data_IF_166512799900
#
_entry.id   IF_166512799900
#
_cell.length_a   1.000
_cell.length_b   1.000
_cell.length_c   1.000
_cell.angle_alpha   90.00
_cell.angle_beta   90.00
_cell.angle_gamma   90.00
#
_symmetry.space_group_name_H-M   'P 1'
#
loop_
_entity.id
_entity.type
_entity.pdbx_description
1 polymer ?
#
# COMPACT_ATOMS: atom_id res chain seq x y z
N UNK A 1 24.86 -2.92 14.08
CA UNK A 1 23.69 -3.55 13.76
C UNK A 1 22.55 -3.49 13.44
N UNK A 2 21.97 -2.18 14.34
CA UNK A 2 20.64 -1.51 14.52
C UNK A 2 20.62 -0.73 12.80
N UNK A 3 21.86 0.03 12.12
CA UNK A 3 21.38 0.09 10.94
C UNK A 3 20.80 -0.98 9.77
N UNK A 4 21.63 -1.68 9.85
CA UNK A 4 21.35 -2.96 9.28
C UNK A 4 20.27 -3.71 9.16
N UNK A 5 19.58 -3.69 10.29
CA UNK A 5 17.97 -4.38 10.80
C UNK A 5 16.90 -2.95 10.44
N UNK A 6 17.11 -1.58 10.35
CA UNK A 6 16.24 -0.75 9.69
C UNK A 6 16.55 -0.91 8.10
N UNK A 7 17.53 -0.63 7.43
CA UNK A 7 17.65 -1.15 6.33
C UNK A 7 16.63 -2.00 5.58
N UNK A 8 17.13 -3.48 6.74
CA UNK A 8 16.25 -4.22 6.12
C UNK A 8 14.92 -4.40 6.34
N UNK A 9 14.10 -3.44 6.81
CA UNK A 9 13.03 -3.28 7.57
C UNK A 9 12.13 -2.30 6.04
N UNK A 10 12.92 -1.44 5.39
CA UNK A 10 13.10 -0.61 4.11
C UNK A 10 12.47 -1.63 3.04
N UNK A 11 13.98 -2.38 3.35
CA UNK A 11 13.59 -3.50 2.17
C UNK A 11 12.40 -4.30 1.97
N UNK A 12 12.37 -4.96 2.99
CA UNK A 12 11.25 -6.07 3.53
C UNK A 12 9.98 -5.23 3.24
N UNK A 13 9.36 -4.32 3.75
CA UNK A 13 8.33 -3.63 3.38
C UNK A 13 8.20 -3.15 1.97
N UNK A 14 9.28 -2.92 0.98
CA UNK A 14 9.35 -2.82 0.31
C UNK A 14 9.19 -3.85 -0.68
N UNK A 15 9.63 -4.75 -0.51
CA UNK A 15 9.23 -6.21 -1.14
C UNK A 15 7.79 -6.74 -0.99
N UNK A 16 7.49 -6.89 -0.11
CA UNK A 16 6.44 -7.10 0.95
C UNK A 16 5.13 -6.47 0.04
N UNK A 17 4.96 -5.28 -0.32
CA UNK A 17 4.00 -4.52 -0.91
C UNK A 17 3.99 -4.64 -2.37
N UNK A 18 5.23 -4.91 -2.93
CA UNK A 18 5.41 -5.31 -4.41
C UNK A 18 5.17 -7.35 -4.55
N UNK A 19 4.82 -7.87 -3.42
CA UNK A 19 4.28 -9.27 -3.95
C UNK A 19 2.43 -8.77 -3.50
N UNK A 20 2.17 -7.86 -2.71
CA UNK A 20 0.85 -7.90 -2.55
C UNK A 20 -0.38 -6.55 -3.01
N UNK A 21 0.96 -5.60 -3.59
CA UNK A 21 0.49 -4.51 -4.82
C UNK A 21 -0.65 -3.71 -3.64
N UNK A 22 -1.08 -3.79 -2.98
CA UNK A 22 -2.24 -2.65 -2.55
C UNK A 22 -1.89 -2.99 -0.57
N UNK A 23 -0.89 -2.88 0.03
CA UNK A 23 -1.07 -2.25 1.53
C UNK A 23 -1.15 -0.92 1.56
N UNK A 24 -0.44 -0.11 0.99
CA UNK A 24 -0.82 1.19 1.41
C UNK A 24 -2.26 2.19 0.03
N UNK A 25 -2.23 1.27 -0.35
CA UNK A 25 -3.82 1.63 -1.30
C UNK A 25 -4.78 1.29 -0.51
N UNK A 26 -5.49 0.05 0.29
CA UNK A 26 -6.01 -0.15 1.12
C UNK A 26 -5.76 0.62 2.58
N UNK A 27 -4.71 0.97 2.66
CA UNK A 27 -4.69 1.49 4.14
C UNK A 27 -4.87 3.41 3.85
N UNK A 28 -4.78 3.57 2.72
CA UNK A 28 -5.22 5.21 2.51
C UNK A 28 -6.55 4.73 2.23
N UNK A 29 -7.46 4.17 1.50
CA UNK A 29 -9.18 3.99 1.35
C UNK A 29 -9.66 3.74 2.54
N UNK A 30 -9.16 3.39 3.58
CA UNK A 30 -10.29 2.44 5.02
C UNK A 30 -9.65 4.24 5.92
N UNK A 31 -8.23 4.80 5.68
CA UNK A 31 -8.32 5.98 6.92
C UNK A 31 -9.35 7.23 5.95
N UNK A 32 -9.61 7.18 4.28
CA UNK A 32 -10.40 8.10 3.93
C UNK A 32 -12.25 7.94 4.35
N UNK A 33 -13.39 8.77 5.24
CA UNK A 33 -14.47 8.44 5.75
C UNK A 33 -14.96 8.63 4.10
N UNK A 34 -15.89 7.34 4.32
CA UNK A 34 -16.94 6.65 3.20
C UNK A 34 -18.03 8.14 2.17
N UNK A 35 -17.81 9.07 3.45
CA UNK A 35 -18.83 10.19 2.61
C UNK A 35 -18.18 11.04 1.72
N UNK A 36 -16.53 11.05 2.13
CA UNK A 36 -15.72 11.76 1.07
C UNK A 36 -15.17 11.28 0.38
N UNK A 37 -14.87 10.03 0.54
CA UNK A 37 -14.29 8.76 -0.48
C UNK A 37 -14.56 8.94 -1.95
N UNK A 38 -15.68 9.19 -1.78
CA UNK A 38 -16.53 9.21 -3.77
C UNK A 38 -16.00 10.96 -4.11
N UNK A 39 -15.63 11.36 -3.28
CA UNK A 39 -14.87 12.98 -3.90
C UNK A 39 -13.88 13.15 -4.32
N UNK A 40 -12.57 11.86 -3.44
CA UNK A 40 -11.40 12.49 -3.01
C UNK A 40 -10.85 10.95 -3.49
N UNK A 41 -11.29 9.84 -3.95
CA UNK A 41 -10.40 8.45 -4.64
C UNK A 41 -9.47 8.93 -5.49
N UNK A 42 -9.29 9.71 -6.26
CA UNK A 42 -8.52 10.03 -7.45
C UNK A 42 -7.30 10.67 -6.29
N UNK A 43 -7.17 10.63 -5.46
CA UNK A 43 -5.93 11.35 -4.33
C UNK A 43 -5.39 9.92 -4.11
N UNK A 44 -5.84 8.77 -3.62
CA UNK A 44 -5.44 7.93 -3.32
C UNK A 44 -3.89 7.16 -3.90
N UNK A 45 -4.00 7.45 -5.54
CA UNK A 45 -2.48 7.31 -6.00
C UNK A 45 -1.22 8.03 -5.81
N UNK A 46 -1.48 9.18 -5.71
CA UNK A 46 -0.77 10.23 -5.07
C UNK A 46 -0.29 9.79 -3.67
N UNK A 47 -1.25 9.68 -2.51
CA UNK A 47 -1.31 9.67 -1.15
C UNK A 47 -0.22 8.06 -1.28
N UNK A 48 -0.27 7.58 -2.19
CA UNK A 48 0.59 6.26 -1.90
C UNK A 48 2.03 6.58 -2.60
N UNK A 49 1.99 7.12 -3.58
CA UNK A 49 3.63 7.60 -3.71
C UNK A 49 4.02 8.32 -2.94
N UNK A 50 3.28 9.04 -2.40
CA UNK A 50 4.03 9.78 -1.23
C UNK A 50 4.22 9.25 -0.17
N UNK A 51 3.57 8.55 0.39
CA UNK A 51 4.29 7.37 1.59
C UNK A 51 5.74 7.12 1.32
N UNK A 52 5.82 5.86 -0.26
CA UNK A 52 6.89 5.76 -0.15
C UNK A 52 8.02 6.71 -0.94
N UNK A 53 7.61 8.00 -1.43
CA UNK A 53 8.57 8.35 -1.42
C UNK A 53 9.15 9.49 -0.08
N UNK A 54 8.45 9.40 1.50
CA UNK A 54 8.78 9.38 2.66
C UNK A 54 9.67 8.08 2.91
N UNK A 55 9.09 7.27 2.63
CA UNK A 55 9.94 6.18 3.26
C UNK A 55 11.82 6.11 2.41
N UNK A 56 11.74 6.35 0.89
CA UNK A 56 13.18 7.26 -0.33
C UNK A 56 13.77 8.01 0.73
N UNK A 57 13.15 9.02 0.65
CA UNK A 57 14.31 10.35 1.11
C UNK A 57 14.77 10.19 2.73
N UNK A 58 13.79 9.67 3.91
CA UNK A 58 14.26 9.07 4.96
C UNK A 58 15.85 8.40 4.70
N UNK A 59 15.26 7.52 3.71
CA UNK A 59 16.52 6.62 4.03
C UNK A 59 17.69 7.11 2.64
N UNK A 60 17.81 7.67 2.07
CA UNK A 60 18.86 8.54 1.42
C UNK A 60 19.21 9.28 2.45
N UNK A 61 18.32 9.78 3.37
CA UNK A 61 18.73 10.76 4.17
C UNK A 61 20.05 10.70 4.97
N UNK A 62 19.50 9.49 5.78
CA UNK A 62 20.14 8.98 6.80
C UNK A 62 21.22 8.19 6.41
N UNK A 63 21.35 7.37 4.97
CA UNK A 63 22.56 6.92 3.89
C UNK A 63 23.50 7.92 4.01
N UNK A 64 23.17 8.84 3.48
CA UNK A 64 24.17 9.53 2.34
C UNK A 64 24.26 11.16 2.76
N UNK A 65 23.56 11.95 3.76
CA UNK A 65 23.49 13.57 4.34
C UNK A 65 24.31 12.93 5.29
N UNK A 66 25.08 14.65 5.51
CA UNK A 66 25.81 14.35 6.82
C UNK A 66 25.16 15.11 8.19
N UNK A 67 23.92 15.48 8.06
CA UNK A 67 22.80 15.57 8.67
C UNK A 67 21.72 14.74 9.15
N UNK A 68 21.27 13.35 9.32
CA UNK A 68 20.82 12.66 8.98
C UNK A 68 19.57 13.13 9.86
N UNK A 69 19.06 14.09 10.90
CA UNK A 69 18.06 14.53 11.60
C UNK A 69 16.79 14.89 10.64
N UNK A 70 16.85 15.63 9.76
CA UNK A 70 15.61 15.35 9.16
C UNK A 70 15.19 14.10 8.19
N UNK A 71 15.92 13.47 7.88
CA UNK A 71 16.03 12.09 7.17
C UNK A 71 14.59 11.08 8.20
N UNK A 72 15.64 11.34 9.83
CA UNK A 72 14.81 10.42 10.57
C UNK A 72 13.56 11.02 11.14
N UNK A 73 13.08 12.66 10.80
CA UNK A 73 11.72 12.60 11.01
C UNK A 73 10.88 12.62 10.27
N UNK A 74 11.34 12.27 8.34
CA UNK A 74 10.92 12.00 7.76
C UNK A 74 10.52 10.38 7.83
N UNK A 75 11.42 9.59 8.41
CA UNK A 75 11.01 8.35 8.56
C UNK A 75 9.76 8.62 9.93
N UNK A 76 10.02 8.47 10.72
CA UNK A 76 8.98 9.24 11.83
C UNK A 76 7.36 9.06 11.37
N UNK A 77 7.55 9.97 10.20
CA UNK A 77 5.99 10.10 9.78
C UNK A 77 6.07 8.97 8.62
N UNK A 78 7.11 8.63 8.20
CA UNK A 78 6.57 7.06 7.49
C UNK A 78 6.36 5.66 7.90
N UNK A 79 7.00 5.82 9.03
CA UNK A 79 6.29 4.74 10.07
C UNK A 79 5.58 4.51 10.80
N UNK A 80 5.19 5.95 10.86
CA UNK A 80 3.49 6.12 12.17
C UNK A 80 2.62 6.18 11.00
N UNK A 81 2.83 6.75 10.32
CA UNK A 81 1.45 6.69 8.67
C UNK A 81 1.34 4.86 8.49
N UNK A 82 2.44 3.96 8.45
CA UNK A 82 2.16 2.66 8.15
C UNK A 82 1.28 2.10 9.27
N UNK A 83 1.98 2.50 10.22
CA UNK A 83 1.08 1.72 11.75
C UNK A 83 0.05 2.48 12.01
N UNK A 84 -0.01 3.27 11.62
CA UNK A 84 -1.95 3.66 12.30
C UNK A 84 -2.68 3.36 10.97
N UNK A 85 -2.25 3.30 9.91
CA UNK A 85 -3.08 3.00 9.07
C UNK A 85 -2.97 1.23 8.58
N UNK A 86 -2.37 0.70 8.98
CA UNK A 86 -2.34 -1.01 9.65
C UNK A 86 -3.78 -1.08 10.53
N UNK A 87 -3.09 -0.42 11.85
CA UNK A 87 -4.47 -0.64 12.41
C UNK A 87 -5.90 0.00 12.51
N UNK A 88 -5.98 0.62 11.35
CA UNK A 88 -6.88 1.58 11.09
C UNK A 88 -7.92 0.44 10.41
N UNK A 89 -7.25 -0.42 9.80
CA UNK A 89 -7.98 -1.76 8.85
C UNK A 89 -7.87 -2.91 9.42
N UNK A 90 -8.19 -3.23 10.51
CA UNK A 90 -8.41 -4.30 11.02
C UNK A 90 -10.25 -4.36 11.57
N UNK A 91 -10.74 -3.26 11.92
CA UNK A 91 -12.11 -3.18 12.64
C UNK A 91 -12.93 -3.59 11.00
N UNK A 92 -12.47 -3.04 9.86
CA UNK A 92 -13.22 -3.29 8.55
C UNK A 92 -13.16 -4.50 7.74
N UNK A 93 -12.35 -5.32 7.57
CA UNK A 93 -12.40 -7.26 7.38
C UNK A 93 -12.30 -7.98 8.48
N UNK A 94 -13.65 -8.47 9.06
CA UNK A 94 -13.42 -8.97 10.09
C UNK A 94 -13.50 -11.00 9.52
N UNK A 95 -13.77 -11.18 8.49
CA UNK A 95 -14.40 -12.55 8.42
C UNK A 95 -13.86 -12.84 6.67
N UNK A 96 -13.68 -11.93 5.45
CA UNK A 96 -13.64 -12.57 4.14
C UNK A 96 -12.36 -12.37 3.43
N UNK A 97 -11.36 -11.97 4.28
CA UNK A 97 -9.64 -12.08 3.80
C UNK A 97 -8.76 -12.09 5.18
N UNK A 98 -8.37 -13.62 5.71
CA UNK A 98 -7.61 -13.91 6.63
C UNK A 98 -6.11 -13.86 5.98
N UNK A 99 -5.72 -13.41 4.83
CA UNK A 99 -4.18 -13.23 4.55
C UNK A 99 -3.92 -12.12 4.63
N UNK A 100 -5.52 -10.67 4.40
CA UNK A 100 -4.99 -9.33 4.57
C UNK A 100 -4.71 -9.56 5.87
N UNK A 101 -5.31 -9.18 6.85
CA UNK A 101 -4.96 -9.48 8.25
C UNK A 101 -3.51 -9.68 8.64
N UNK A 102 -3.14 -11.00 8.06
CA UNK A 102 -1.59 -11.23 8.42
C UNK A 102 -0.77 -10.55 8.08
N UNK A 103 -0.85 -9.82 6.87
CA UNK A 103 0.04 -8.65 6.18
C UNK A 103 -0.56 -7.17 6.95
N UNK A 104 -1.49 -7.31 7.11
CA UNK A 104 -1.19 -5.76 7.80
C UNK A 104 -0.96 -5.95 9.28
N UNK A 105 -1.11 -7.13 9.86
CA UNK A 105 -0.19 -7.15 11.29
C UNK A 105 1.23 -7.23 11.06
N UNK A 106 1.61 -8.13 10.17
CA UNK A 106 3.04 -7.77 9.44
C UNK A 106 3.43 -6.44 9.16
N UNK A 107 2.75 -5.66 8.35
CA UNK A 107 3.37 -4.28 8.13
C UNK A 107 3.16 -3.74 9.24
N UNK A 108 2.06 -3.60 10.45
CA UNK A 108 2.26 -2.76 11.72
C UNK A 108 3.51 -3.04 12.56
N UNK A 109 3.83 -4.49 13.08
CA UNK A 109 5.09 -5.11 13.42
C UNK A 109 6.43 -4.56 12.66
N UNK A 110 6.42 -4.75 11.45
CA UNK A 110 7.36 -3.79 10.80
C UNK A 110 7.39 -2.42 10.89
N UNK A 111 6.47 -1.36 11.09
CA UNK A 111 6.57 -0.07 11.09
C UNK A 111 6.49 0.40 12.51
N UNK A 112 5.90 -0.95 13.53
CA UNK A 112 6.98 -0.37 14.81
C UNK A 112 8.03 -0.62 15.79
N UNK A 113 8.46 -1.82 14.52
CA UNK A 113 9.81 -2.08 14.84
C UNK A 113 10.91 -1.19 13.79
N UNK A 114 10.52 -0.79 12.78
CA UNK A 114 11.39 0.45 12.11
C UNK A 114 11.58 1.91 12.82
N UNK A 115 9.94 2.71 13.47
CA UNK A 115 9.86 3.24 14.02
C UNK A 115 11.13 3.70 15.24
N UNK A 116 11.01 1.83 15.82
CA UNK A 116 11.79 1.96 17.43
C UNK A 116 13.07 2.33 17.27
N UNK A 117 13.65 1.19 15.54
CA UNK A 117 15.35 1.02 15.07
C UNK A 117 15.34 2.44 14.89
N UNK A 118 14.44 3.32 14.06
CA UNK A 118 15.10 4.57 13.65
C UNK A 118 15.22 5.44 15.14
N UNK A 119 14.61 5.90 15.75
CA UNK A 119 14.82 6.32 17.00
C UNK A 119 16.13 6.36 17.89
N UNK A 120 16.36 5.05 17.17
CA UNK A 120 17.85 4.22 18.09
C UNK A 120 19.34 4.01 17.25
N UNK A 121 19.14 4.87 16.13
CA UNK A 121 20.08 4.96 15.09
C UNK A 121 20.27 6.07 14.85
N UNK A 122 21.78 6.46 14.63
CA UNK A 122 22.11 7.75 14.77
C UNK A 122 21.99 8.29 12.94
N UNK A 123 23.03 7.55 12.54
CA UNK A 123 23.56 7.05 11.23
C UNK A 123 23.32 6.14 10.68
N UNK A 124 23.53 5.58 9.27
CA UNK A 124 23.63 4.27 8.78
C UNK A 124 24.97 4.01 8.14
N UNK A 125 26.17 4.58 8.75
CA UNK A 125 27.74 4.32 8.39
C UNK A 125 28.13 2.76 8.19
N UNK A 126 27.72 2.08 9.05
CA UNK A 126 27.88 0.69 9.43
C UNK A 126 27.18 -0.69 8.13
N UNK A 127 26.75 0.60 7.50
CA UNK A 127 25.53 -0.20 6.19
C UNK A 127 26.05 -0.35 4.75
N UNK A 128 26.55 -1.22 3.86
CA UNK A 128 26.91 -1.19 2.74
C UNK A 128 26.17 -0.42 1.68
N UNK A 129 26.78 0.36 1.32
CA UNK A 129 25.97 1.75 0.33
C UNK A 129 24.81 -0.01 -0.89
N UNK A 130 25.68 -0.67 -1.21
CA UNK A 130 24.69 -1.16 -1.80
C UNK A 130 23.82 -1.77 -1.60
N UNK A 131 23.88 -2.14 -0.14
CA UNK A 131 22.24 -2.28 0.57
C UNK A 131 21.51 -1.14 0.61
N UNK A 132 21.70 -0.38 0.88
CA UNK A 132 21.07 1.21 1.24
C UNK A 132 20.57 1.31 -0.66
N UNK A 133 20.85 1.24 -1.29
CA UNK A 133 20.59 1.51 -2.65
C UNK A 133 19.48 0.82 -3.21
N UNK A 134 20.12 -0.81 -2.93
CA UNK A 134 18.98 -1.54 -2.91
C UNK A 134 17.73 -1.38 -2.77
N UNK A 135 17.57 -0.88 -1.06
CA UNK A 135 16.68 -0.58 -0.17
C UNK A 135 15.69 0.78 -1.02
N UNK A 136 16.39 1.44 -1.26
CA UNK A 136 16.01 2.72 -2.42
C UNK A 136 14.90 2.40 -3.55
N UNK A 137 16.09 1.59 -4.49
CA UNK A 137 15.15 1.21 -5.12
C UNK A 137 13.92 0.29 -5.08
N UNK A 138 14.13 -0.66 -4.35
CA UNK A 138 13.02 -1.66 -4.20
C UNK A 138 11.45 -0.78 -3.71
N UNK A 139 11.77 0.20 -2.30
CA UNK A 139 11.19 1.13 -2.38
C UNK A 139 10.24 2.02 -3.17
N UNK A 140 11.06 3.00 -4.41
CA UNK A 140 10.59 3.73 -5.27
C UNK A 140 9.73 2.32 -6.38
N UNK A 141 10.40 1.32 -6.93
CA UNK A 141 9.49 0.00 -7.75
C UNK A 141 7.97 0.16 -7.17
N UNK A 142 8.36 -0.22 -5.51
CA UNK A 142 7.10 -0.58 -5.07
C UNK A 142 6.01 0.43 -5.04
N UNK A 143 6.63 1.34 -4.80
CA UNK A 143 5.34 2.95 -4.95
C UNK A 143 5.12 3.13 -6.34
N UNK A 144 6.08 2.75 -7.07
CA UNK A 144 5.74 3.26 -9.12
C UNK A 144 4.20 2.14 -9.17
N UNK A 145 4.37 0.98 -8.81
CA UNK A 145 3.43 -0.14 -8.92
C UNK A 145 2.53 -0.04 -8.30
N UNK A 146 2.49 0.02 -7.17
CA UNK A 146 0.85 0.36 -5.84
C UNK A 146 0.44 1.75 -6.65
N UNK A 147 1.41 2.93 -7.15
CA UNK A 147 0.43 4.02 -7.84
C UNK A 147 -0.18 3.46 -9.12
N UNK A 148 0.33 2.77 -9.94
CA UNK A 148 -0.39 2.53 -11.05
C UNK A 148 -1.84 1.56 -10.73
N UNK A 149 -0.95 0.39 -9.72
CA UNK A 149 -2.26 -0.39 -9.22
C UNK A 149 -3.42 0.37 -8.89
N UNK A 150 -2.98 1.54 -8.04
CA UNK A 150 -3.86 2.65 -7.37
C UNK A 150 -4.82 3.11 -8.54
N UNK A 151 -3.98 3.79 -9.54
CA UNK A 151 -5.50 4.63 -10.02
C UNK A 151 -5.40 3.29 -11.66
N UNK A 152 -5.49 2.46 -11.34
CA UNK A 152 -6.45 1.16 -11.76
C UNK A 152 -7.80 1.02 -11.08
N UNK A 153 -7.17 0.71 -10.10
CA UNK A 153 -8.71 0.55 -9.17
C UNK A 153 -9.71 1.73 -9.25
N UNK A 154 -8.76 2.83 -9.02
CA UNK A 154 -9.78 4.18 -8.64
C UNK A 154 -10.45 4.34 -10.49
N UNK A 155 -9.86 4.03 -11.25
CA UNK A 155 -10.61 4.63 -12.50
C UNK A 155 -11.68 3.03 -12.45
N UNK A 156 -11.55 1.94 -12.12
CA UNK A 156 -12.51 1.08 -12.04
C UNK A 156 -13.73 1.21 -11.02
N UNK A 157 -13.67 1.64 -9.88
CA UNK A 157 -14.34 2.51 -8.78
C UNK A 157 -15.12 3.80 -9.51
N UNK A 158 -14.88 4.42 -10.09
CA UNK A 158 -15.32 5.79 -10.45
C UNK A 158 -16.18 4.99 -12.10
N UNK A 159 -16.08 4.15 -12.71
CA UNK A 159 -16.89 3.57 -14.19
C UNK A 159 -18.10 2.54 -13.29
N UNK A 160 -17.73 1.81 -12.25
CA UNK A 160 -18.74 0.95 -11.50
C UNK A 160 -19.96 2.34 -10.86
N UNK A 161 -19.52 4.02 -10.55
CA UNK A 161 -20.30 4.27 -9.96
C UNK A 161 -21.04 4.88 -10.84
N UNK A 162 -20.64 5.32 -12.01
CA UNK A 162 -21.41 5.77 -13.29
C UNK A 162 -22.31 5.19 -13.69
N UNK A 163 -21.56 3.93 -14.00
CA UNK A 163 -22.75 2.77 -14.30
C UNK A 163 -23.88 2.57 -13.72
N UNK A 164 -23.94 2.47 -12.30
CA UNK A 164 -25.23 2.37 -11.62
C UNK A 164 -26.24 3.64 -11.65
N UNK A 165 -25.16 4.67 -11.71
CA UNK A 165 -26.12 6.45 -11.71
C UNK A 165 -26.56 6.31 -12.75
N UNK A 166 -26.27 5.51 -14.43
CA UNK A 166 -26.95 5.41 -15.88
C UNK A 166 -28.27 4.17 -15.97
N UNK A 167 -28.42 3.40 -14.66
CA UNK A 167 -29.16 2.43 -14.69
C UNK A 167 -30.44 3.44 -13.70
N UNK A 168 -31.73 3.07 -14.58
CA UNK A 168 -33.11 3.75 -14.00
C UNK A 168 -33.22 2.97 -13.23
N UNK A 169 -33.75 3.49 -11.51
CA UNK A 169 -34.48 2.55 -10.94
C UNK A 169 -35.36 1.82 -10.87
N UNK A 170 -35.91 2.00 -11.83
CA UNK A 170 -37.04 1.45 -12.49
C UNK A 170 -36.85 0.03 -13.97
N UNK A 171 -35.19 -0.09 -13.91
CA UNK A 171 -34.80 -0.78 -14.76
C UNK A 171 -34.85 -2.43 -13.83
N UNK A 172 -36.29 -3.16 -14.01
CA UNK A 172 -35.87 -4.61 -13.76
C UNK A 172 -34.40 -5.29 -14.39
N UNK A 173 -33.38 -5.24 -13.80
CA UNK A 173 -32.62 -5.96 -14.54
C UNK A 173 -32.82 -7.43 -14.68
N UNK A 174 -33.18 -7.90 -15.62
CA UNK A 174 -33.60 -9.47 -15.87
C UNK A 174 -32.15 -10.33 -16.14
N UNK A 175 -31.48 -10.57 -14.97
CA UNK A 175 -30.73 -11.81 -14.89
C UNK A 175 -31.00 -12.76 -15.62
N UNK A 176 -31.12 -12.55 -16.61
CA UNK A 176 -31.24 -14.10 -17.60
C UNK A 176 -29.78 -14.80 -17.26
N UNK A 177 -30.11 -15.36 -16.40
CA UNK A 177 -29.45 -16.69 -16.33
C UNK A 177 -29.24 -16.88 -17.72
N UNK A 178 -27.78 -17.62 -18.23
CA UNK A 178 -27.12 -18.44 -19.18
C UNK A 178 -28.42 -19.83 -19.47
N UNK A 179 -28.89 -20.04 -20.21
CA UNK A 179 -29.86 -21.11 -20.48
C UNK A 179 -28.64 -21.94 -21.02
N UNK A 180 -28.55 -23.42 -19.86
CA UNK A 180 -28.02 -24.14 -20.01
C UNK A 180 -28.08 -24.89 -20.83
N UNK A 181 -27.62 -24.91 -22.11
CA UNK A 181 -27.80 -25.62 -23.36
C UNK A 181 -26.44 -26.77 -23.23
N UNK A 182 -27.41 -27.86 -23.32
CA UNK A 182 -26.78 -29.30 -23.14
C UNK A 182 -26.04 -29.24 -24.74
N UNK A 183 -24.51 -29.48 -24.34
CA UNK A 183 -23.44 -29.79 -25.44
C UNK A 183 -24.38 -30.70 -26.90
N UNK A 184 -23.88 -30.10 -28.19
CA UNK A 184 -24.61 -31.04 -29.26
C UNK A 184 -23.30 -32.09 -29.09
N UNK A 185 -24.57 -32.98 -29.27
CA UNK A 185 -24.73 -34.69 -29.17
C UNK A 185 -23.63 -34.92 -30.68
N UNK A 186 -22.45 -35.15 -30.27
CA UNK A 186 -21.24 -35.72 -31.00
C UNK A 186 -21.76 -36.94 -32.01
N UNK A 187 -23.22 -36.98 -33.16
CA UNK A 187 -23.42 -38.00 -33.88
C UNK A 187 -23.11 -37.37 -35.15
N UNK A 188 -21.92 -36.77 -35.85
CA UNK A 188 -22.19 -36.36 -37.92
C UNK A 188 -20.68 -36.87 -38.00
#
# INVERSE_FOLDING_TARGET
MKGLLLTCIYLVQGVLNIVFYGIPSIMFSVLLPQRVFREVAWLIPFLVLLYFALGAFSLYSMGFTPKPGRGRLIGVVYFSVGLIGSLAVFPEFTDETPLLRVLFVAWALLSLLGLFLLLRTENLEDVSPLLIVSALLILLFSGAVSFLTAQWIVEDYYAHIHMNESVPENATVIVAHPENVSPPNGTG
#
